data_IF_976917967874
#
_entry.id   IF_976917967874
#
_cell.length_a   1.000
_cell.length_b   1.000
_cell.length_c   1.000
_cell.angle_alpha   90.00
_cell.angle_beta   90.00
_cell.angle_gamma   90.00
#
_symmetry.space_group_name_H-M   'P 1'
#
loop_
_entity.id
_entity.type
_entity.pdbx_description
1 polymer ?
#
# COMPACT_ATOMS: atom_id res chain seq x y z
N UNK A 1 9.31 -22.69 -12.75
CA UNK A 1 8.09 -22.82 -12.10
C UNK A 1 7.97 -21.32 -11.98
N UNK A 2 8.33 -20.45 -11.41
CA UNK A 2 8.13 -19.11 -11.01
C UNK A 2 7.92 -18.06 -12.26
N UNK A 3 7.54 -18.25 -13.27
CA UNK A 3 7.05 -16.94 -14.40
C UNK A 3 5.97 -17.35 -14.40
N UNK A 4 4.73 -18.00 -14.61
CA UNK A 4 3.37 -18.27 -14.39
C UNK A 4 2.48 -17.64 -12.99
N UNK A 5 3.40 -17.75 -11.82
CA UNK A 5 2.26 -17.33 -10.80
C UNK A 5 2.75 -16.08 -10.93
N UNK A 6 4.01 -15.26 -11.17
CA UNK A 6 3.82 -13.74 -11.27
C UNK A 6 3.23 -13.47 -12.23
N UNK A 7 3.30 -13.70 -13.17
CA UNK A 7 2.28 -13.38 -14.86
C UNK A 7 0.80 -13.65 -13.96
N UNK A 8 0.24 -14.32 -13.20
CA UNK A 8 -1.38 -14.58 -12.87
C UNK A 8 -1.26 -13.17 -11.52
N UNK A 9 -0.47 -13.23 -10.74
CA UNK A 9 -0.51 -12.27 -9.57
C UNK A 9 -0.37 -10.64 -10.55
N UNK A 10 0.59 -10.62 -11.07
CA UNK A 10 1.00 -9.01 -11.93
C UNK A 10 -0.53 -8.78 -13.15
N UNK A 11 -1.19 -9.75 -13.69
CA UNK A 11 -2.23 -9.75 -14.40
C UNK A 11 -3.43 -9.18 -13.15
N UNK A 12 -3.81 -10.04 -12.22
CA UNK A 12 -4.82 -10.06 -11.22
C UNK A 12 -4.52 -8.91 -10.27
N UNK A 13 -3.03 -7.89 -9.75
CA UNK A 13 -2.93 -7.02 -9.28
C UNK A 13 -3.44 -5.64 -10.65
N UNK A 14 -2.78 -5.67 -12.17
CA UNK A 14 -3.06 -4.92 -13.01
C UNK A 14 -4.31 -5.14 -13.19
N UNK A 15 -4.89 -5.65 -13.04
CA UNK A 15 -6.37 -5.92 -13.78
C UNK A 15 -7.71 -5.04 -12.42
N UNK A 16 -7.10 -5.64 -11.41
CA UNK A 16 -7.65 -5.05 -10.10
C UNK A 16 -7.77 -3.45 -9.84
N UNK A 17 -5.87 -3.26 -9.74
CA UNK A 17 -5.82 -1.62 -9.46
C UNK A 17 -6.19 -0.36 -10.32
N UNK A 18 -6.58 -1.02 -11.99
CA UNK A 18 -7.18 -0.04 -13.45
C UNK A 18 -8.39 -0.29 -13.27
N UNK A 19 -9.02 -1.55 -12.73
CA UNK A 19 -10.68 -1.37 -12.22
C UNK A 19 -10.62 -0.56 -10.88
N UNK A 20 -9.78 -0.43 -9.82
CA UNK A 20 -10.32 0.36 -8.71
C UNK A 20 -9.93 1.79 -9.16
N UNK A 21 -8.81 2.11 -9.90
CA UNK A 21 -8.62 3.68 -10.16
C UNK A 21 -9.83 4.03 -11.35
N UNK A 22 -10.07 3.59 -12.04
CA UNK A 22 -11.00 3.96 -12.99
C UNK A 22 -12.57 4.23 -12.14
N UNK A 23 -12.99 3.03 -11.05
CA UNK A 23 -14.24 3.64 -10.12
C UNK A 23 -14.12 4.52 -9.50
N UNK A 24 -12.59 5.07 -9.03
CA UNK A 24 -12.41 6.14 -8.15
C UNK A 24 -11.88 7.38 -8.98
N UNK A 25 -11.43 7.42 -10.58
CA UNK A 25 -11.53 8.61 -11.00
C UNK A 25 -12.22 9.82 -10.47
N UNK A 26 -13.98 9.01 -10.55
CA UNK A 26 -14.66 10.74 -10.50
C UNK A 26 -15.00 10.85 -9.03
N UNK A 27 -14.52 9.99 -8.06
CA UNK A 27 -14.39 10.87 -6.53
C UNK A 27 -13.42 11.37 -6.36
N UNK A 28 -13.62 11.98 -5.21
CA UNK A 28 -12.86 13.65 -4.85
C UNK A 28 -11.84 12.77 -4.00
N UNK A 29 -11.55 11.52 -3.73
CA UNK A 29 -10.90 10.84 -3.17
C UNK A 29 -9.42 10.77 -3.76
N UNK A 30 -8.70 11.49 -3.63
CA UNK A 30 -7.13 11.18 -4.08
C UNK A 30 -6.71 10.10 -3.91
N UNK A 31 -6.45 9.64 -2.09
CA UNK A 31 -6.20 8.78 -1.64
C UNK A 31 -6.37 7.03 -2.62
N UNK A 32 -7.89 7.17 -2.54
CA UNK A 32 -8.46 5.92 -3.76
C UNK A 32 -8.16 5.95 -4.68
N UNK A 33 -7.64 6.73 -5.56
CA UNK A 33 -6.92 7.46 -7.45
C UNK A 33 -5.46 6.77 -6.71
N UNK A 34 -5.07 7.34 -5.86
CA UNK A 34 -3.46 6.52 -5.70
C UNK A 34 -3.32 5.21 -5.41
N UNK A 35 -4.62 4.61 -4.32
CA UNK A 35 -4.06 2.93 -4.34
C UNK A 35 -3.92 2.62 -5.78
N UNK A 36 -5.15 2.80 -6.23
CA UNK A 36 -5.35 2.36 -7.47
C UNK A 36 -3.79 2.07 -8.56
N UNK A 37 -3.42 3.56 -8.65
CA UNK A 37 -2.44 3.38 -9.48
C UNK A 37 -1.26 2.74 -9.25
N UNK A 38 -1.15 2.83 -7.98
CA UNK A 38 0.20 2.14 -7.05
C UNK A 38 -0.06 0.47 -7.47
N UNK A 39 -1.29 -0.35 -7.24
CA UNK A 39 -1.61 -1.53 -7.75
C UNK A 39 -1.60 -1.74 -8.92
N UNK A 40 -2.05 -0.79 -9.64
CA UNK A 40 -1.99 -0.87 -11.37
C UNK A 40 -0.09 -1.07 -11.79
N UNK A 41 0.22 0.01 -11.47
CA UNK A 41 1.87 0.19 -11.91
C UNK A 41 2.51 -1.06 -11.41
N UNK A 42 2.29 -1.59 -9.91
CA UNK A 42 2.90 -2.65 -9.53
C UNK A 42 2.50 -3.88 -9.98
N UNK A 43 1.50 -4.63 -10.43
CA UNK A 43 1.09 -5.41 -11.23
C UNK A 43 1.37 -5.36 -12.98
N UNK A 44 1.71 -4.19 -13.44
CA UNK A 44 2.45 -3.85 -14.48
C UNK A 44 3.78 -3.99 -14.84
N UNK A 45 4.48 -3.91 -13.29
CA UNK A 45 5.74 -3.93 -12.96
C UNK A 45 6.10 -5.47 -13.08
N UNK A 46 5.42 -6.47 -12.59
CA UNK A 46 5.52 -7.53 -12.68
C UNK A 46 5.40 -8.26 -13.78
N UNK A 47 4.39 -8.13 -14.74
CA UNK A 47 4.43 -8.28 -16.22
C UNK A 47 5.59 -8.06 -16.97
N UNK A 48 6.27 -6.52 -16.77
CA UNK A 48 7.31 -6.04 -17.49
C UNK A 48 8.49 -6.88 -17.21
N UNK A 49 8.42 -7.53 -16.01
CA UNK A 49 9.76 -8.05 -15.02
C UNK A 49 10.67 -8.27 -16.01
N UNK A 50 10.64 -9.42 -17.21
CA UNK A 50 11.80 -9.32 -17.96
C UNK A 50 12.72 -8.33 -18.51
N UNK A 51 11.55 -6.94 -18.76
CA UNK A 51 12.11 -5.78 -19.92
C UNK A 51 12.81 -4.80 -18.34
N UNK A 52 12.56 -4.97 -17.12
CA UNK A 52 13.36 -4.69 -16.48
C UNK A 52 14.61 -4.46 -15.86
N UNK A 53 15.14 -5.61 -16.16
CA UNK A 53 16.56 -6.62 -15.81
C UNK A 53 16.56 -6.03 -14.51
N UNK A 54 15.75 -5.87 -13.68
CA UNK A 54 16.36 -5.96 -11.88
C UNK A 54 16.50 -7.01 -11.62
N UNK A 55 17.51 -7.10 -10.79
CA UNK A 55 17.55 -8.09 -9.97
C UNK A 55 16.68 -8.71 -9.15
N UNK A 56 15.72 -9.88 -9.53
CA UNK A 56 14.77 -10.70 -8.20
C UNK A 56 14.57 -10.50 -7.18
N UNK A 57 16.41 -10.36 -6.25
CA UNK A 57 17.13 -10.42 -4.83
C UNK A 57 15.95 -8.63 -4.65
N UNK A 58 16.95 -8.14 -5.25
CA UNK A 58 16.96 -6.85 -4.98
C UNK A 58 15.50 -6.01 -4.64
N UNK A 59 14.32 -6.52 -5.55
CA UNK A 59 12.88 -6.26 -5.59
C UNK A 59 12.33 -6.84 -4.61
N UNK A 60 12.31 -8.15 -4.32
CA UNK A 60 12.00 -8.14 -2.80
C UNK A 60 12.61 -8.07 -1.78
N UNK A 61 13.64 -7.61 -1.54
CA UNK A 61 13.75 -7.38 -0.18
C UNK A 61 13.17 -5.56 -0.41
N UNK A 62 13.70 -4.68 -1.25
CA UNK A 62 12.85 -3.27 -1.18
C UNK A 62 11.51 -3.45 -0.78
N UNK A 63 10.89 -4.45 -1.58
CA UNK A 63 9.11 -4.71 -1.89
C UNK A 63 8.89 -4.97 -0.34
N UNK A 64 9.20 -6.24 0.69
CA UNK A 64 9.37 -6.20 2.15
C UNK A 64 9.51 -5.36 3.07
N UNK A 65 10.66 -4.61 2.69
CA UNK A 65 10.81 -3.67 4.17
C UNK A 65 10.18 -2.65 3.61
N UNK A 66 10.05 -1.87 2.22
CA UNK A 66 8.86 -1.06 1.96
C UNK A 66 7.47 -1.32 2.31
N UNK A 67 7.27 -2.98 2.63
CA UNK A 67 5.62 -2.76 3.53
C UNK A 67 5.58 -3.08 3.76
N UNK A 68 7.13 -3.40 5.05
CA UNK A 68 6.41 -3.27 6.73
C UNK A 68 6.72 -1.94 7.24
N UNK A 69 7.80 -1.17 6.30
CA UNK A 69 8.12 0.57 6.69
C UNK A 69 6.94 1.22 6.95
N UNK A 70 5.88 0.70 5.53
CA UNK A 70 4.80 1.55 5.01
C UNK A 70 3.51 1.62 5.94
N UNK A 71 3.17 -0.11 6.41
CA UNK A 71 2.23 -0.20 7.47
C UNK A 71 2.92 0.14 8.81
N UNK A 72 4.18 0.14 9.03
CA UNK A 72 4.51 1.12 10.65
C UNK A 72 4.15 2.72 10.51
N UNK A 73 4.75 3.26 9.30
CA UNK A 73 4.41 4.11 8.85
C UNK A 73 2.91 4.59 9.19
N UNK A 74 1.89 3.83 8.34
CA UNK A 74 0.27 3.81 8.86
C UNK A 74 -0.15 3.66 9.60
N UNK A 75 0.42 3.04 10.93
CA UNK A 75 0.02 3.40 12.45
C UNK A 75 0.01 4.75 13.27
N UNK A 76 1.16 5.52 12.50
CA UNK A 76 1.30 6.84 12.97
C UNK A 76 -0.04 7.83 12.58
N UNK A 77 -0.61 7.04 11.22
CA UNK A 77 -2.18 7.55 10.89
C UNK A 77 -3.45 7.58 11.76
N UNK A 78 -3.85 8.24 12.11
CA UNK A 78 -4.89 8.33 13.52
C UNK A 78 -5.82 8.93 13.19
N UNK A 79 -7.13 8.75 13.15
CA UNK A 79 -8.32 8.59 12.72
C UNK A 79 -9.80 8.55 13.88
N UNK A 80 -9.50 9.73 14.32
CA UNK A 80 -10.62 9.50 16.02
C UNK A 80 -12.03 10.15 15.24
N UNK A 81 -13.18 9.32 15.69
CA UNK A 81 -15.00 9.87 15.54
C UNK A 81 -15.60 9.46 16.40
N UNK A 82 -16.40 10.87 16.79
CA UNK A 82 -17.58 10.94 17.98
C UNK A 82 -18.66 10.73 16.85
N UNK A 83 -19.90 9.46 16.66
CA UNK A 83 -20.52 9.09 16.03
C UNK A 83 -22.11 8.84 16.60
N UNK A 84 -23.16 9.38 16.24
CA UNK A 84 -24.05 8.95 16.90
C UNK A 84 -24.67 9.75 18.29
N UNK A 85 -25.51 9.35 18.80
CA UNK A 85 -25.46 10.41 20.52
C UNK A 85 -24.88 10.02 21.43
N UNK A 86 -23.60 8.76 21.20
CA UNK A 86 -22.50 8.67 22.13
C UNK A 86 -21.55 7.21 21.36
N UNK A 87 -21.31 7.03 20.28
CA UNK A 87 -20.60 6.27 19.78
C UNK A 87 -18.91 6.76 19.93
N UNK A 88 -17.80 6.02 20.32
CA UNK A 88 -16.28 6.73 20.06
C UNK A 88 -15.93 5.07 19.26
N UNK A 89 -15.17 6.02 17.89
CA UNK A 89 -14.16 4.70 17.40
C UNK A 89 -12.99 5.77 16.99
N UNK A 90 -11.95 4.66 17.56
CA UNK A 90 -10.65 5.27 16.80
C UNK A 90 -10.07 3.93 16.09
N UNK A 91 -9.39 4.59 14.77
CA UNK A 91 -8.46 3.63 13.52
C UNK A 91 -7.68 4.36 13.32
N UNK A 92 -6.61 3.23 13.17
CA UNK A 92 -5.02 3.61 13.00
C UNK A 92 -4.92 2.39 11.46
N UNK A 93 -4.03 3.15 10.59
CA UNK A 93 -3.71 2.28 9.37
C UNK A 93 -3.58 3.31 8.53
N UNK A 94 -3.11 3.06 7.03
CA UNK A 94 -2.69 4.50 5.95
C UNK A 94 -1.98 3.35 5.21
N UNK A 95 -3.05 3.33 3.32
CA UNK A 95 -4.25 3.60 3.33
C UNK A 95 -5.47 3.45 3.84
N UNK A 96 -5.23 1.85 4.31
CA UNK A 96 -6.66 0.72 5.02
C UNK A 96 -6.42 1.29 6.56
N UNK A 97 -7.45 1.60 7.50
CA UNK A 97 -7.42 1.59 8.63
C UNK A 97 -8.28 0.40 8.95
N UNK A 98 -6.67 -0.66 9.48
CA UNK A 98 -6.83 -2.28 10.14
C UNK A 98 -6.61 -2.33 11.48
N UNK A 99 -6.25 -1.19 12.23
CA UNK A 99 -6.75 -1.36 13.77
C UNK A 99 -7.45 -0.25 14.01
N UNK A 100 -8.46 -0.73 14.88
CA UNK A 100 -9.37 -0.46 14.95
C UNK A 100 -10.08 -0.56 16.37
N UNK A 101 -10.42 0.61 17.08
CA UNK A 101 -11.20 0.32 18.65
C UNK A 101 -12.42 1.31 18.94
N UNK A 102 -13.16 1.04 19.60
CA UNK A 102 -14.45 1.81 19.43
C UNK A 102 -15.57 1.22 20.59
N UNK A 103 -16.56 2.20 21.54
CA UNK A 103 -17.54 1.47 22.11
C UNK A 103 -18.72 2.76 22.32
N UNK A 104 -19.87 2.01 22.80
CA UNK A 104 -20.72 2.89 23.14
C UNK A 104 -21.07 2.96 24.46
N UNK A 105 -21.66 4.35 24.92
CA UNK A 105 -22.03 4.86 25.88
C UNK A 105 -23.08 5.35 26.22
N UNK A 106 -23.91 5.92 27.67
CA UNK A 106 -24.70 7.50 27.67
C UNK A 106 -24.02 8.75 27.45
N UNK A 107 -22.49 8.42 27.88
CA UNK A 107 -21.65 9.90 27.84
C UNK A 107 -20.40 9.52 26.95
N UNK A 108 -20.08 10.64 26.05
CA UNK A 108 -18.42 10.49 24.93
C UNK A 108 -17.82 10.10 25.94
N UNK A 109 -17.82 10.46 27.12
CA UNK A 109 -16.03 10.04 28.34
C UNK A 109 -16.21 8.65 28.70
N UNK A 110 -17.66 8.16 29.18
CA UNK A 110 -17.70 7.05 29.49
C UNK A 110 -17.29 5.81 27.88
N UNK A 111 -17.71 6.39 26.97
CA UNK A 111 -17.83 5.80 25.68
C UNK A 111 -15.81 5.45 25.12
N UNK A 112 -15.36 6.50 25.32
CA UNK A 112 -13.70 6.55 25.42
C UNK A 112 -13.45 5.86 26.46
N UNK A 113 -13.54 5.88 27.44
CA UNK A 113 -12.98 4.86 28.51
C UNK A 113 -13.18 3.48 28.06
N UNK A 114 -14.62 3.07 27.86
CA UNK A 114 -14.73 1.72 27.53
C UNK A 114 -13.75 1.17 26.95
N UNK A 115 -13.96 2.09 25.66
CA UNK A 115 -13.07 1.65 23.86
C UNK A 115 -11.77 1.74 24.60
N UNK A 116 -10.91 2.37 25.28
CA UNK A 116 -9.30 2.27 25.44
C UNK A 116 -9.52 0.85 26.79
N UNK A 117 -10.54 0.79 27.31
CA UNK A 117 -10.29 -0.72 28.18
C UNK A 117 -10.83 -1.67 27.47
N UNK A 118 -11.52 -1.49 26.55
CA UNK A 118 -11.64 -3.26 25.59
C UNK A 118 -10.27 -3.13 24.57
N UNK A 119 -9.73 -2.05 24.38
CA UNK A 119 -8.18 -2.67 23.51
C UNK A 119 -8.39 -2.46 21.98
N UNK A 120 -7.53 -3.06 21.45
CA UNK A 120 -7.50 -2.61 20.50
C UNK A 120 -7.74 -4.63 19.02
N UNK A 121 -8.59 -3.98 18.20
CA UNK A 121 -9.38 -4.98 17.55
C UNK A 121 -7.95 -4.54 16.63
N UNK A 122 -8.29 -5.87 15.16
CA UNK A 122 -6.99 -5.91 14.20
C UNK A 122 -7.95 -6.46 13.46
N UNK A 123 -7.97 -5.72 11.83
CA UNK A 123 -8.83 -6.50 10.72
C UNK A 123 -7.67 -6.93 9.91
N UNK A 124 -7.48 -8.09 9.72
CA UNK A 124 -5.94 -8.78 9.24
C UNK A 124 -6.54 -8.94 7.54
N UNK A 125 -7.54 -8.44 7.24
CA UNK A 125 -7.75 -8.34 6.13
C UNK A 125 -7.01 -6.84 5.15
N UNK A 126 -7.35 -5.89 5.84
CA UNK A 126 -7.11 -4.67 5.62
C UNK A 126 -5.65 -4.45 6.30
N UNK A 127 -5.01 -5.06 6.54
CA UNK A 127 -3.26 -5.17 7.08
C UNK A 127 -2.49 -5.53 6.34
N UNK A 128 -3.42 -7.12 5.04
CA UNK A 128 -2.36 -7.31 4.34
C UNK A 128 -2.76 -6.65 3.11
N UNK A 129 -3.60 -5.86 2.77
CA UNK A 129 -4.15 -4.98 1.73
C UNK A 129 -3.26 -3.71 1.86
N UNK A 130 -3.08 -3.14 3.19
CA UNK A 130 -2.07 -2.07 3.17
C UNK A 130 -0.75 -2.70 3.41
N UNK A 131 -0.03 -3.80 3.46
CA UNK A 131 1.21 -4.23 3.37
C UNK A 131 1.12 -4.58 1.67
N UNK A 132 0.56 -5.25 1.12
CA UNK A 132 0.50 -5.21 -0.60
C UNK A 132 0.78 -3.69 -1.35
N UNK A 133 -0.06 -2.51 -1.17
CA UNK A 133 0.03 -1.46 -1.65
C UNK A 133 2.14 -0.86 -1.09
N UNK A 134 1.76 -1.10 -0.24
CA UNK A 134 3.53 -0.10 0.11
C UNK A 134 4.60 -1.55 -0.19
N UNK A 135 4.15 -2.66 -0.55
CA UNK A 135 5.39 -3.26 -1.38
C UNK A 135 5.23 -3.39 -2.91
N UNK A 136 4.18 -3.30 -3.02
CA UNK A 136 3.97 -2.25 -4.77
C UNK A 136 4.91 -0.73 -5.02
N UNK A 137 4.71 0.06 -4.01
CA UNK A 137 4.86 1.03 -3.94
C UNK A 137 6.74 1.16 -3.95
N UNK A 138 7.20 0.08 -3.19
CA UNK A 138 8.76 -0.42 -2.99
C UNK A 138 8.87 -0.60 -3.94
N UNK A 139 8.36 -1.79 -4.88
CA UNK A 139 8.61 -2.42 -6.48
C UNK A 139 9.05 -1.76 -7.43
N UNK A 140 8.19 -0.14 -7.31
CA UNK A 140 7.80 0.90 -8.35
C UNK A 140 9.37 1.77 -8.21
N UNK A 141 9.46 2.09 -6.76
CA UNK A 141 10.87 2.66 -6.33
C UNK A 141 12.16 1.67 -6.70
N UNK A 142 12.02 0.41 -6.64
CA UNK A 142 13.59 -0.47 -7.01
C UNK A 142 13.08 -0.36 -8.81
N UNK A 143 12.57 -0.42 -9.30
CA UNK A 143 12.24 -0.49 -10.74
C UNK A 143 12.81 0.67 -11.29
N UNK A 144 12.17 2.14 -10.46
CA UNK A 144 12.67 3.80 -10.95
C UNK A 144 14.16 3.70 -11.15
N UNK A 145 14.59 3.23 -9.66
CA UNK A 145 16.03 3.63 -9.18
C UNK A 145 17.01 2.46 -10.03
N UNK A 146 16.38 1.40 -10.65
CA UNK A 146 16.99 0.52 -11.36
C UNK A 146 17.53 0.71 -12.72
N UNK A 147 16.27 1.76 -13.26
CA UNK A 147 16.37 2.24 -14.68
C UNK A 147 17.46 3.54 -14.71
N UNK A 148 17.43 4.60 -13.49
CA UNK A 148 18.14 6.02 -13.13
C UNK A 148 19.62 5.27 -13.28
N UNK A 149 20.19 4.12 -12.50
CA UNK A 149 21.31 3.84 -12.57
C UNK A 149 22.06 3.58 -13.84
N UNK A 150 21.01 2.39 -14.55
CA UNK A 150 21.68 1.81 -15.82
C UNK A 150 22.24 2.64 -16.87
N UNK A 151 20.96 4.02 -16.92
CA UNK A 151 20.72 4.88 -17.65
C UNK A 151 22.13 5.90 -17.63
N UNK A 152 22.96 6.09 -16.71
CA UNK A 152 24.03 6.43 -16.36
C UNK A 152 25.64 6.31 -16.62
N UNK A 153 25.05 4.64 -16.89
CA UNK A 153 26.68 3.90 -17.61
C UNK A 153 26.61 3.55 -18.77
N UNK A 154 25.46 4.35 -19.92
CA UNK A 154 25.29 3.97 -21.24
C UNK A 154 25.87 5.36 -21.36
N UNK A 155 25.53 6.55 -20.30
CA UNK A 155 25.95 8.22 -21.11
C UNK A 155 27.30 7.93 -21.02
N UNK A 156 28.23 7.10 -20.17
CA UNK A 156 29.11 7.20 -19.46
C UNK A 156 30.41 6.79 -20.75
N UNK A 157 29.77 5.97 -21.54
CA UNK A 157 30.54 5.07 -22.62
C UNK A 157 30.49 6.18 -23.89
N UNK A 158 29.67 7.38 -23.97
CA UNK A 158 29.89 7.85 -25.37
C UNK A 158 30.09 8.89 -25.06
N UNK A 159 30.60 9.66 -24.06
CA UNK A 159 31.69 10.88 -23.67
C UNK A 159 32.82 10.68 -23.92
N UNK A 160 33.07 8.81 -23.61
CA UNK A 160 34.77 8.19 -23.72
C UNK A 160 35.06 8.01 -25.06
N UNK A 161 33.84 7.84 -26.28
CA UNK A 161 34.40 8.27 -27.40
C UNK A 161 34.35 8.70 -28.62
#
# INVERSE_FOLDING_TARGET
>A
MASMERVTVGALSFLAGTFWLVMNLSTDSATDVGIGAVVAAGGLALLAWHRLGVPARLARIVAAVTGLAGAVVGLASHSASLGGMYAWSEDRGWPFAWLYRGAVADDPGQARLLAEADGWGIDVLRLVADLVVWAYAGLIVAVVIGRFLRGKDRTGEILDS
#
